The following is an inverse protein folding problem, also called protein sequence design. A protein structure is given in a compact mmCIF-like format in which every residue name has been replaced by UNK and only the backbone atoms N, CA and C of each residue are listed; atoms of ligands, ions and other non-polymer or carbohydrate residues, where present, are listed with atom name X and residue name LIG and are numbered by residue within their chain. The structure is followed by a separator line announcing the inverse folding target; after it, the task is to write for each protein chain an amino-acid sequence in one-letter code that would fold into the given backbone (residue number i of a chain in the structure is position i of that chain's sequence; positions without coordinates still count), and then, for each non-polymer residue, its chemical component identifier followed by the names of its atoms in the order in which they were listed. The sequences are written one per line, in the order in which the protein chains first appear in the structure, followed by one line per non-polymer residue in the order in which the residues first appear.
data_IF_296649407718
#
_entry.id   IF_296649407718
#
_cell.length_a   1.000
_cell.length_b   1.000
_cell.length_c   1.000
_cell.angle_alpha   90.00
_cell.angle_beta   90.00
_cell.angle_gamma   90.00
#
_symmetry.space_group_name_H-M   'P 1'
#
loop_
_entity.id
_entity.type
_entity.pdbx_description
1 polymer ?
#
# COMPACT_ATOMS: atom_id res chain seq x y z
N UNK A 1 30.86 40.63 27.73
CA UNK A 1 30.93 41.33 28.49
C UNK A 1 30.97 41.79 29.77
N UNK A 2 29.67 41.51 30.19
CA UNK A 2 29.25 41.64 32.14
C UNK A 2 29.78 40.61 32.48
N UNK A 3 29.74 39.13 32.22
CA UNK A 3 30.35 37.81 32.89
C UNK A 3 31.71 37.81 33.07
N UNK A 4 32.39 38.87 31.81
CA UNK A 4 33.97 39.26 32.04
C UNK A 4 34.29 39.81 32.97
N UNK A 5 33.59 40.58 33.37
CA UNK A 5 33.39 41.64 34.49
C UNK A 5 32.97 41.17 35.83
N UNK A 6 32.16 40.13 36.16
CA UNK A 6 32.17 39.27 37.30
C UNK A 6 32.92 38.13 37.63
N UNK A 7 33.72 37.85 36.59
CA UNK A 7 35.17 36.54 36.34
C UNK A 7 36.01 37.48 37.25
N UNK A 8 36.49 38.58 36.63
CA UNK A 8 37.42 39.70 37.29
C UNK A 8 37.42 39.69 39.06
N UNK A 9 36.05 40.07 39.42
CA UNK A 9 35.23 40.60 40.78
C UNK A 9 35.78 38.85 41.39
N UNK A 10 35.57 37.91 40.89
CA UNK A 10 35.65 36.67 41.03
C UNK A 10 36.99 36.35 41.80
N UNK A 11 38.06 36.76 40.96
CA UNK A 11 39.57 36.20 40.77
C UNK A 11 40.22 37.30 42.05
N UNK A 12 39.37 38.69 41.88
CA UNK A 12 40.07 39.51 42.96
C UNK A 12 38.90 39.88 44.23
N UNK A 13 38.27 39.29 44.98
CA UNK A 13 37.06 39.39 45.37
C UNK A 13 37.45 40.13 46.55
N UNK A 14 38.43 39.97 47.24
CA UNK A 14 38.78 40.75 48.37
C UNK A 14 39.66 42.10 48.16
N UNK A 15 39.84 42.61 46.89
CA UNK A 15 40.58 43.81 46.76
C UNK A 15 39.12 45.10 46.06
N UNK A 16 38.16 43.73 45.99
CA UNK A 16 36.99 44.29 45.42
C UNK A 16 36.04 44.98 46.39
N UNK A 17 36.24 44.07 47.69
CA UNK A 17 35.55 44.61 48.52
C UNK A 17 36.32 45.64 49.45
N UNK A 18 37.35 45.60 49.33
CA UNK A 18 38.35 46.30 50.09
C UNK A 18 38.00 48.26 49.83
N UNK A 19 38.09 47.80 48.15
CA UNK A 19 37.57 48.97 47.70
C UNK A 19 35.99 49.54 47.90
N UNK A 20 34.98 48.98 47.98
CA UNK A 20 33.91 49.22 48.19
C UNK A 20 33.60 49.85 49.28
N UNK A 21 34.51 48.90 50.39
CA UNK A 21 34.52 49.73 52.04
C UNK A 21 35.36 50.75 52.07
N UNK A 22 36.48 51.25 51.74
CA UNK A 22 37.44 52.22 52.04
C UNK A 22 36.93 53.72 51.32
N UNK A 23 36.50 53.30 49.91
CA UNK A 23 36.37 54.26 48.97
C UNK A 23 34.95 54.90 49.11
N UNK A 24 35.23 56.53 49.18
CA UNK A 24 33.58 57.25 49.09
C UNK A 24 33.18 57.54 47.88
N UNK A 25 33.60 57.17 46.66
CA UNK A 25 33.07 56.72 45.11
C UNK A 25 33.41 55.57 44.66
N UNK A 26 32.61 54.11 45.21
CA UNK A 26 33.13 52.77 44.83
C UNK A 26 33.46 52.64 43.75
N UNK A 27 32.64 52.91 42.96
CA UNK A 27 32.06 52.84 41.20
C UNK A 27 32.86 53.79 40.49
N UNK A 28 33.85 54.67 40.35
CA UNK A 28 34.81 55.23 40.11
C UNK A 28 35.90 54.58 40.04
N UNK A 29 36.67 53.87 41.58
CA UNK A 29 37.30 53.23 41.79
C UNK A 29 37.87 52.23 41.17
N UNK A 30 36.39 51.37 41.22
CA UNK A 30 36.25 50.43 40.66
C UNK A 30 36.55 50.27 39.02
N UNK A 31 36.54 50.88 38.26
CA UNK A 31 36.46 51.45 36.85
C UNK A 31 38.11 51.69 36.68
N UNK A 32 38.43 52.67 37.71
CA UNK A 32 40.07 53.08 37.13
C UNK A 32 41.03 52.01 38.24
N UNK A 33 40.55 50.70 38.74
CA UNK A 33 41.43 49.82 39.12
C UNK A 33 41.28 49.10 38.40
N UNK A 34 40.57 48.37 37.95
CA UNK A 34 40.46 47.25 37.01
C UNK A 34 39.73 47.42 35.57
N UNK A 35 39.93 48.41 35.06
CA UNK A 35 39.71 48.74 33.46
C UNK A 35 38.41 48.56 33.37
N UNK A 36 37.15 48.92 34.10
CA UNK A 36 35.80 48.12 33.82
C UNK A 36 35.15 49.19 33.14
N UNK A 37 34.27 48.75 32.55
CA UNK A 37 33.13 49.81 31.46
C UNK A 37 32.27 50.54 32.78
N UNK A 38 30.96 51.33 32.79
CA UNK A 38 30.30 52.19 33.61
C UNK A 38 29.58 50.45 33.91
N UNK A 39 28.53 50.33 32.81
CA UNK A 39 27.89 48.71 32.88
C UNK A 39 28.35 47.59 33.66
N UNK A 40 29.93 47.26 33.63
CA UNK A 40 30.45 46.28 34.26
C UNK A 40 30.58 46.65 35.87
N UNK A 41 31.07 48.09 36.31
CA UNK A 41 30.48 48.70 37.33
C UNK A 41 29.65 48.48 38.39
N UNK A 42 28.74 48.91 37.76
CA UNK A 42 26.82 48.73 37.76
C UNK A 42 26.56 47.55 38.51
N UNK A 43 26.92 46.59 37.68
CA UNK A 43 26.43 45.28 37.38
C UNK A 43 27.18 44.76 39.09
N UNK A 44 28.35 44.73 39.31
CA UNK A 44 29.45 44.36 40.27
C UNK A 44 29.12 44.40 41.70
N UNK A 45 28.42 46.34 41.22
CA UNK A 45 28.02 47.03 42.69
C UNK A 45 26.49 46.34 42.87
N UNK A 46 25.64 45.62 41.86
CA UNK A 46 24.57 45.13 42.21
C UNK A 46 24.88 43.38 42.69
N UNK A 47 26.05 42.72 42.60
CA UNK A 47 26.30 41.63 43.12
C UNK A 47 25.75 41.24 44.30
N UNK A 48 24.53 40.60 44.54
CA UNK A 48 24.55 39.92 45.82
C UNK A 48 25.08 38.92 46.63
N UNK A 49 25.79 38.60 47.95
CA UNK A 49 27.05 38.30 48.64
C UNK A 49 26.64 36.75 48.72
N UNK A 50 25.71 36.24 48.15
CA UNK A 50 25.40 34.64 48.19
C UNK A 50 25.82 34.29 46.55
N UNK A 51 25.75 35.23 45.71
CA UNK A 51 26.15 34.87 43.91
C UNK A 51 27.44 35.05 44.07
N UNK A 52 28.67 35.33 45.15
CA UNK A 52 29.93 35.34 45.35
C UNK A 52 30.71 33.60 45.76
N UNK A 53 29.18 32.90 46.15
CA UNK A 53 29.47 31.41 46.08
C UNK A 53 30.37 30.51 45.27
N UNK A 54 31.50 29.74 45.69
CA UNK A 54 32.19 29.14 44.73
C UNK A 54 31.93 28.30 43.39
N UNK A 55 30.41 28.14 43.65
CA UNK A 55 29.32 27.29 42.68
C UNK A 55 28.93 28.02 41.64
N UNK A 56 28.58 29.47 42.09
CA UNK A 56 28.29 30.39 41.09
C UNK A 56 29.59 30.76 40.39
N UNK A 57 30.34 30.49 41.12
CA UNK A 57 32.15 30.96 39.83
C UNK A 57 32.23 30.24 39.00
N UNK A 58 31.89 28.62 39.25
CA UNK A 58 32.37 27.88 38.01
C UNK A 58 31.19 28.08 36.82
N UNK A 59 29.86 28.57 37.67
CA UNK A 59 28.75 28.82 36.39
C UNK A 59 29.41 29.44 35.41
N UNK A 60 29.39 31.14 36.43
CA UNK A 60 30.18 31.80 35.27
C UNK A 60 30.98 31.50 34.23
N UNK A 61 32.07 30.83 35.02
CA UNK A 61 33.15 30.42 33.99
C UNK A 61 32.95 29.24 32.56
N UNK A 62 32.00 28.22 33.08
CA UNK A 62 30.66 27.63 31.93
C UNK A 62 30.09 28.42 30.88
N UNK A 63 29.21 29.27 31.53
CA UNK A 63 28.79 30.05 30.93
C UNK A 63 29.48 31.30 29.64
N UNK A 64 30.68 31.59 30.46
CA UNK A 64 31.49 32.56 29.78
C UNK A 64 32.45 31.87 28.32
N UNK A 65 32.74 30.48 28.97
CA UNK A 65 33.20 29.66 28.04
C UNK A 65 32.29 29.24 26.85
N UNK A 66 31.08 28.99 27.03
CA UNK A 66 30.24 28.77 26.35
C UNK A 66 29.98 29.88 25.49
N UNK A 67 29.59 31.11 25.71
CA UNK A 67 29.33 32.46 24.87
C UNK A 67 30.89 32.99 24.08
N UNK A 68 31.45 32.59 24.28
CA UNK A 68 33.11 33.15 23.76
C UNK A 68 33.34 32.03 22.85
N UNK A 69 32.67 30.45 22.66
CA UNK A 69 32.74 29.54 22.09
C UNK A 69 31.70 29.94 20.65
N UNK A 70 30.65 30.40 21.39
CA UNK A 70 29.54 31.06 19.93
C UNK A 70 29.61 31.98 19.49
N UNK A 71 30.47 32.99 20.33
CA UNK A 71 31.34 34.36 19.49
C UNK A 71 32.00 33.94 18.58
N UNK A 72 32.96 33.12 19.10
CA UNK A 72 34.66 32.43 17.74
C UNK A 72 33.42 32.01 16.34
N UNK A 73 32.26 31.18 16.51
CA UNK A 73 31.97 30.86 15.75
C UNK A 73 31.20 31.34 14.95
N UNK A 74 30.30 32.36 15.28
CA UNK A 74 29.99 34.01 14.86
C UNK A 74 30.78 34.43 14.16
N UNK A 75 31.91 34.92 14.53
CA UNK A 75 32.95 35.75 14.12
C UNK A 75 33.54 34.99 12.67
N UNK A 76 33.60 33.89 12.70
CA UNK A 76 34.16 32.95 11.65
C UNK A 76 32.86 32.75 10.16
N UNK A 77 31.91 32.56 10.96
CA UNK A 77 30.83 33.16 9.64
C UNK A 77 31.05 34.46 9.01
N UNK A 78 30.85 35.61 10.20
CA UNK A 78 30.88 37.26 9.35
C UNK A 78 32.00 37.16 8.47
N UNK A 79 33.15 37.02 9.11
CA UNK A 79 34.66 36.99 8.42
C UNK A 79 35.27 36.07 7.09
N UNK A 80 34.20 34.39 7.19
CA UNK A 80 34.88 34.07 5.86
C UNK A 80 33.44 33.95 5.04
N UNK A 81 33.72 34.20 3.44
CA UNK A 81 32.28 33.79 2.86
C UNK A 81 31.83 32.41 2.62
N UNK A 82 32.52 31.36 2.88
CA UNK A 82 32.89 30.03 2.60
C UNK A 82 32.08 29.65 3.77
N UNK A 83 31.96 30.15 5.15
CA UNK A 83 31.45 29.37 6.37
C UNK A 83 29.77 29.96 6.02
N UNK A 84 29.70 31.20 5.51
CA UNK A 84 28.16 31.86 5.46
C UNK A 84 27.72 30.91 4.52
N UNK A 85 28.28 30.85 3.24
CA UNK A 85 27.42 29.95 2.62
C UNK A 85 27.28 28.47 2.74
N UNK A 86 28.51 28.09 3.61
CA UNK A 86 27.77 26.66 4.24
C UNK A 86 26.82 26.66 5.17
N UNK A 87 26.69 27.49 6.02
CA UNK A 87 25.80 27.57 6.92
C UNK A 87 24.35 28.07 5.94
N UNK A 88 23.94 28.89 5.03
CA UNK A 88 23.40 28.72 4.50
C UNK A 88 22.57 27.57 3.80
N UNK A 89 23.58 27.01 3.36
CA UNK A 89 23.33 25.30 2.66
C UNK A 89 22.86 24.63 3.87
N UNK A 90 23.23 24.35 5.10
CA UNK A 90 23.02 23.66 5.81
C UNK A 90 21.39 23.95 6.27
N UNK A 91 20.62 25.60 6.49
CA UNK A 91 19.72 26.22 6.61
C UNK A 91 18.82 25.48 5.99
N UNK A 92 18.93 26.06 4.67
CA UNK A 92 18.15 25.89 3.26
C UNK A 92 17.96 24.09 3.30
N UNK A 93 18.71 23.14 4.14
CA UNK A 93 18.57 21.79 3.30
C UNK A 93 18.00 20.99 4.83
N UNK A 94 17.90 21.80 5.77
CA UNK A 94 16.97 21.57 7.13
C UNK A 94 15.75 21.57 6.70
N UNK A 95 15.32 23.17 6.16
CA UNK A 95 13.92 23.83 5.75
C UNK A 95 13.72 22.69 4.95
N UNK A 96 14.37 22.26 3.60
CA UNK A 96 13.78 21.81 2.63
C UNK A 96 13.50 20.27 3.43
N UNK A 97 14.00 19.62 4.45
CA UNK A 97 13.67 18.37 4.66
C UNK A 97 12.79 18.65 5.82
N UNK A 98 12.31 19.83 6.56
CA UNK A 98 11.24 19.92 7.22
C UNK A 98 9.88 20.31 6.56
N UNK A 99 9.86 20.87 5.49
CA UNK A 99 8.83 21.35 4.58
C UNK A 99 8.64 21.20 3.18
N UNK A 100 9.58 20.60 2.91
CA UNK A 100 9.41 19.78 1.49
C UNK A 100 8.26 18.91 1.21
N UNK A 101 7.77 19.63 0.55
CA UNK A 101 6.46 18.26 -0.34
C UNK A 101 6.47 17.65 -1.27
N UNK A 102 6.48 16.24 -0.89
CA UNK A 102 6.26 15.41 -2.29
C UNK A 102 5.79 16.28 -3.62
N UNK A 103 6.78 15.94 -4.50
CA UNK A 103 6.90 16.57 -5.80
C UNK A 103 5.28 16.05 -6.39
N UNK A 104 4.39 16.82 -6.54
CA UNK A 104 2.66 16.94 -7.14
C UNK A 104 3.23 16.71 -8.69
N UNK A 105 3.91 17.67 -9.67
CA UNK A 105 4.14 16.82 -11.27
C UNK A 105 5.58 15.82 -11.21
N UNK A 106 4.71 14.98 -11.85
CA UNK A 106 5.80 13.71 -12.37
C UNK A 106 6.49 14.31 -13.47
N UNK A 107 7.27 14.10 -13.34
CA UNK A 107 8.64 14.21 -14.53
C UNK A 107 8.24 12.45 -15.39
N UNK A 108 7.62 12.00 -16.29
CA UNK A 108 7.11 10.80 -16.59
C UNK A 108 7.91 10.80 -18.12
N UNK A 109 8.67 10.05 -18.53
CA UNK A 109 8.68 9.68 -20.05
C UNK A 109 7.41 9.70 -20.16
N UNK A 110 7.03 10.45 -21.64
CA UNK A 110 5.43 10.60 -22.12
C UNK A 110 5.14 9.19 -22.86
N UNK A 111 4.49 8.75 -21.29
CA UNK A 111 3.36 7.56 -21.78
C UNK A 111 2.04 8.48 -22.24
N UNK A 112 1.59 8.76 -23.56
CA UNK A 112 0.55 8.96 -23.90
C UNK A 112 -0.73 9.28 -23.11
N UNK A 113 -1.22 10.12 -22.22
CA UNK A 113 -2.31 10.20 -21.00
C UNK A 113 -3.03 9.26 -21.98
N UNK A 114 -3.72 8.40 -21.45
CA UNK A 114 -4.91 7.36 -21.60
C UNK A 114 -5.84 8.12 -21.49
N UNK A 115 -6.61 9.01 -21.94
CA UNK A 115 -7.79 9.73 -22.03
C UNK A 115 -8.62 8.57 -21.22
N UNK A 116 -8.85 8.96 -19.95
CA UNK A 116 -9.86 8.11 -19.17
C UNK A 116 -11.18 7.65 -20.66
N UNK A 117 -10.76 6.72 -21.43
CA UNK A 117 -11.73 6.38 -22.06
C UNK A 117 -13.13 6.17 -20.96
N UNK A 118 -14.30 6.89 -21.01
CA UNK A 118 -15.24 6.26 -20.15
C UNK A 118 -15.95 5.27 -20.84
N UNK A 119 -15.86 3.80 -19.98
CA UNK A 119 -15.61 2.88 -20.20
C UNK A 119 -17.63 2.54 -20.78
N UNK A 120 -18.11 2.53 -21.61
CA UNK A 120 -19.69 2.30 -21.95
C UNK A 120 -19.61 0.78 -21.44
N UNK A 121 -20.78 0.92 -20.58
CA UNK A 121 -21.18 -0.24 -19.67
C UNK A 121 -22.14 -1.23 -20.90
N UNK A 122 -21.82 -1.80 -21.72
CA UNK A 122 -22.04 -2.84 -22.93
C UNK A 122 -22.21 -4.17 -22.07
N UNK A 123 -23.14 -4.72 -22.71
CA UNK A 123 -22.61 -6.71 -22.66
C UNK A 123 -21.96 -7.28 -23.45
N UNK A 124 -21.19 -7.83 -22.86
CA UNK A 124 -19.77 -9.00 -23.64
C UNK A 124 -19.87 -9.79 -22.91
N UNK A 125 -19.74 -11.00 -24.02
CA UNK A 125 -19.35 -12.57 -23.63
C UNK A 125 -17.55 -12.17 -24.11
N UNK A 126 -16.94 -13.06 -22.69
CA UNK A 126 -15.32 -13.14 -22.67
C UNK A 126 -15.18 -14.62 -23.28
N UNK A 127 -14.68 -14.88 -24.38
CA UNK A 127 -14.00 -16.20 -24.87
C UNK A 127 -12.55 -16.76 -24.47
N UNK A 128 -12.17 -17.43 -24.26
CA UNK A 128 -10.67 -17.91 -23.32
C UNK A 128 -10.96 -19.38 -24.38
N UNK A 129 -9.85 -19.64 -24.92
CA UNK A 129 -8.99 -20.82 -25.30
C UNK A 129 -8.02 -21.33 -24.15
N UNK A 130 -8.19 -23.05 -24.75
CA UNK A 130 -7.11 -23.62 -23.30
C UNK A 130 -5.31 -23.69 -23.17
N UNK A 131 -5.08 -22.57 -24.68
CA UNK A 131 -4.31 -21.91 -24.34
C UNK A 131 -3.60 -20.67 -23.80
N UNK A 132 -5.38 -20.32 -22.92
CA UNK A 132 -4.91 -18.78 -22.95
C UNK A 132 -4.79 -17.64 -23.73
N UNK A 133 -5.70 -17.69 -25.27
CA UNK A 133 -5.57 -16.33 -25.87
C UNK A 133 -7.35 -16.46 -25.35
N UNK A 134 -7.62 -14.84 -24.92
CA UNK A 134 -8.44 -14.37 -24.72
C UNK A 134 -9.08 -13.14 -25.59
N UNK A 135 -10.25 -13.09 -26.09
CA UNK A 135 -10.96 -12.25 -26.67
C UNK A 135 -12.60 -11.63 -25.94
N UNK A 136 -12.73 -10.69 -26.64
CA UNK A 136 -14.25 -9.85 -26.33
C UNK A 136 -15.27 -9.90 -27.24
N UNK A 137 -16.61 -10.34 -27.64
CA UNK A 137 -17.18 -10.30 -28.25
C UNK A 137 -18.56 -9.76 -27.99
N UNK A 138 -18.84 -8.61 -28.30
CA UNK A 138 -20.27 -7.66 -28.15
C UNK A 138 -22.02 -9.12 -27.74
N UNK A 139 -21.95 -8.24 -27.15
CA UNK A 139 -23.54 -9.15 -26.91
C UNK A 139 -23.76 -10.39 -25.97
N UNK A 140 -24.57 -11.14 -25.92
CA UNK A 140 -24.36 -12.07 -24.86
C UNK A 140 -25.66 -13.06 -25.50
N UNK A 141 -25.54 -13.97 -25.36
CA UNK A 141 -26.25 -15.16 -26.44
C UNK A 141 -25.49 -16.11 -27.18
N UNK A 142 -24.23 -16.52 -27.09
CA UNK A 142 -23.32 -16.98 -28.31
C UNK A 142 -23.41 -18.36 -28.25
N UNK A 143 -23.61 -18.90 -29.42
CA UNK A 143 -23.21 -20.23 -29.58
C UNK A 143 -21.54 -20.56 -29.29
N UNK A 144 -21.44 -21.32 -28.03
CA UNK A 144 -19.96 -21.62 -27.52
C UNK A 144 -19.22 -22.35 -28.94
N UNK A 145 -20.27 -23.48 -29.63
CA UNK A 145 -19.49 -23.91 -30.86
C UNK A 145 -19.48 -23.48 -32.07
N UNK A 146 -19.93 -22.33 -31.88
CA UNK A 146 -19.04 -21.45 -33.66
C UNK A 146 -18.38 -20.57 -33.07
N UNK A 147 -17.45 -20.65 -31.96
CA UNK A 147 -15.91 -19.66 -31.79
C UNK A 147 -15.14 -20.87 -32.90
N UNK A 148 -14.05 -20.32 -33.39
CA UNK A 148 -12.55 -20.36 -34.31
C UNK A 148 -12.08 -20.27 -33.14
N UNK A 149 -10.99 -21.39 -33.32
CA UNK A 149 -10.06 -21.45 -32.74
C UNK A 149 -8.49 -22.03 -33.65
N UNK A 150 -7.22 -21.64 -33.14
CA UNK A 150 -6.21 -21.91 -33.76
C UNK A 150 -5.59 -23.63 -33.80
N UNK A 151 -5.33 -23.77 -34.65
CA UNK A 151 -4.86 -25.46 -34.58
C UNK A 151 -4.38 -25.96 -33.65
N UNK A 152 -5.48 -26.91 -32.83
CA UNK A 152 -4.88 -27.70 -32.08
C UNK A 152 -4.95 -26.53 -30.35
N UNK A 153 -6.03 -25.78 -30.66
CA UNK A 153 -6.49 -25.18 -29.41
C UNK A 153 -7.65 -25.06 -29.48
N UNK A 154 -8.38 -25.07 -28.08
CA UNK A 154 -9.68 -25.33 -28.00
C UNK A 154 -10.70 -24.93 -26.92
N UNK A 155 -11.83 -24.34 -26.64
CA UNK A 155 -12.36 -23.43 -25.88
C UNK A 155 -12.15 -24.03 -24.45
N UNK A 156 -12.15 -23.46 -23.77
CA UNK A 156 -12.03 -23.22 -22.58
C UNK A 156 -12.94 -22.75 -21.59
N UNK A 157 -13.36 -21.84 -22.04
CA UNK A 157 -15.21 -21.11 -21.92
C UNK A 157 -14.99 -19.82 -22.10
N UNK A 158 -16.77 -19.55 -21.90
CA UNK A 158 -17.33 -18.55 -22.30
C UNK A 158 -18.01 -17.83 -21.31
N UNK A 159 -17.59 -16.57 -20.75
CA UNK A 159 -18.25 -16.11 -19.61
C UNK A 159 -18.84 -14.42 -20.22
N UNK A 160 -20.36 -14.78 -19.92
CA UNK A 160 -21.09 -13.55 -19.71
C UNK A 160 -20.69 -12.37 -18.63
N UNK A 161 -20.71 -11.33 -19.41
CA UNK A 161 -20.00 -10.46 -18.53
C UNK A 161 -20.65 -8.81 -19.20
N UNK A 162 -19.88 -7.84 -18.68
CA UNK A 162 -19.96 -6.28 -18.85
C UNK A 162 -18.40 -5.76 -19.27
N UNK A 163 -18.59 -4.74 -20.18
CA UNK A 163 -17.31 -4.04 -20.30
C UNK A 163 -16.62 -3.84 -19.18
N UNK A 164 -17.58 -2.98 -18.23
CA UNK A 164 -17.06 -2.62 -16.83
C UNK A 164 -16.46 -3.97 -15.82
N UNK A 165 -16.69 -4.92 -16.03
CA UNK A 165 -16.38 -6.10 -15.46
C UNK A 165 -14.37 -6.95 -15.35
N UNK A 166 -14.50 -7.74 -14.81
CA UNK A 166 -13.33 -7.45 -14.45
C UNK A 166 -12.83 -9.12 -15.14
N UNK A 167 -11.44 -9.83 -15.74
CA UNK A 167 -11.47 -10.81 -16.19
C UNK A 167 -10.39 -11.30 -15.13
N UNK A 168 -10.42 -12.42 -14.11
CA UNK A 168 -9.70 -12.93 -13.55
C UNK A 168 -8.86 -14.29 -14.24
N UNK A 169 -7.82 -14.18 -13.56
CA UNK A 169 -6.45 -15.03 -13.95
C UNK A 169 -5.72 -15.82 -12.85
N UNK A 170 -6.40 -17.31 -12.46
CA UNK A 170 -5.39 -17.54 -11.34
C UNK A 170 -4.70 -18.63 -11.79
N UNK A 171 -3.15 -18.12 -11.13
CA UNK A 171 -1.78 -18.96 -11.64
C UNK A 171 -1.73 -19.79 -10.45
N UNK A 172 -1.18 -20.63 -11.13
CA UNK A 172 0.04 -22.18 -10.75
C UNK A 172 0.53 -21.53 -9.22
N UNK A 173 0.67 -20.37 -8.60
CA UNK A 173 1.45 -19.62 -7.63
C UNK A 173 0.12 -19.29 -6.16
N UNK A 174 -0.71 -19.57 -7.33
CA UNK A 174 -2.29 -19.18 -5.97
C UNK A 174 -2.11 -17.42 -6.09
N UNK A 175 -1.50 -16.67 -6.70
CA UNK A 175 -1.88 -15.46 -7.38
C UNK A 175 -2.93 -15.10 -8.27
N UNK A 176 -3.65 -14.55 -7.78
CA UNK A 176 -5.01 -13.70 -9.22
C UNK A 176 -4.67 -12.54 -10.05
N UNK A 177 -4.50 -12.89 -11.03
CA UNK A 177 -4.29 -11.41 -11.65
C UNK A 177 -5.69 -10.81 -12.45
N UNK A 178 -5.89 -9.64 -12.48
CA UNK A 178 -6.98 -9.11 -12.89
C UNK A 178 -6.41 -7.99 -14.51
N UNK A 179 -7.26 -8.30 -15.59
CA UNK A 179 -7.72 -7.53 -16.92
C UNK A 179 -8.93 -6.61 -16.56
N UNK A 180 -9.22 -5.59 -16.81
CA UNK A 180 -10.64 -5.02 -16.91
C UNK A 180 -11.06 -5.57 -18.44
N UNK A 181 -12.48 -5.84 -18.19
CA UNK A 181 -12.53 -6.64 -19.65
C UNK A 181 -12.89 -5.61 -20.46
N UNK A 182 -13.01 -4.22 -20.78
CA UNK A 182 -12.71 -3.48 -21.35
C UNK A 182 -11.67 -3.21 -22.37
N UNK A 183 -10.42 -3.97 -21.80
CA UNK A 183 -9.30 -3.87 -22.31
C UNK A 183 -8.32 -5.08 -23.26
N UNK A 184 -9.60 -5.92 -23.37
CA UNK A 184 -9.47 -7.32 -24.20
C UNK A 184 -10.19 -6.64 -25.44
N UNK A 185 -8.77 -7.50 -26.03
CA UNK A 185 -9.35 -7.64 -27.99
C UNK A 185 -10.66 -8.33 -28.16
N UNK A 186 -11.29 -7.13 -29.46
CA UNK A 186 -12.51 -7.29 -30.02
C UNK A 186 -12.29 -8.39 -30.88
N UNK A 187 -13.80 -9.50 -30.98
CA UNK A 187 -13.57 -10.67 -31.59
C UNK A 187 -13.54 -10.62 -32.74
N UNK A 188 -12.77 -9.64 -33.62
CA UNK A 188 -12.14 -9.90 -34.84
C UNK A 188 -10.73 -10.61 -35.01
N UNK A 189 -10.58 -12.01 -35.36
CA UNK A 189 -9.41 -12.19 -34.86
C UNK A 189 -9.21 -13.46 -33.66
N UNK A 190 -8.37 -14.02 -33.80
CA UNK A 190 -8.02 -15.03 -32.60
C UNK A 190 -7.88 -14.50 -31.06
N UNK A 191 -7.94 -13.25 -30.97
CA UNK A 191 -7.58 -12.67 -29.95
C UNK A 191 -6.18 -12.49 -29.52
N UNK A 192 -5.64 -12.42 -28.14
CA UNK A 192 -4.23 -12.19 -27.75
C UNK A 192 -4.37 -13.27 -26.71
N UNK A 193 -2.95 -13.70 -26.22
CA UNK A 193 -2.49 -14.20 -25.43
C UNK A 193 -2.61 -13.18 -23.77
N UNK A 194 -3.14 -14.17 -22.34
CA UNK A 194 -3.54 -13.80 -21.23
C UNK A 194 -2.40 -12.77 -21.20
N UNK A 195 -0.84 -13.57 -21.24
CA UNK A 195 0.10 -13.31 -20.63
C UNK A 195 1.11 -12.18 -21.06
N UNK A 196 0.29 -11.14 -22.53
CA UNK A 196 0.31 -10.00 -22.70
C UNK A 196 -0.16 -8.64 -21.75
N UNK A 197 -1.26 -9.10 -21.26
CA UNK A 197 -1.92 -8.43 -20.36
C UNK A 197 -1.99 -8.51 -18.95
N UNK A 198 -0.63 -9.27 -18.46
CA UNK A 198 -0.70 -9.65 -17.05
C UNK A 198 1.22 -9.86 -17.13
N UNK A 199 1.51 -9.95 -15.58
CA UNK A 199 2.95 -10.05 -16.08
C UNK A 199 2.86 -11.14 -14.49
N UNK A 200 3.10 -12.17 -15.31
CA UNK A 200 3.57 -13.47 -14.34
C UNK A 200 5.22 -13.72 -13.75
N UNK A 201 4.88 -14.46 -12.57
CA UNK A 201 6.40 -14.86 -12.07
C UNK A 201 6.53 -15.63 -13.02
N UNK A 202 8.21 -15.80 -12.66
CA UNK A 202 8.91 -16.67 -13.31
C UNK A 202 8.34 -18.34 -12.67
N UNK A 203 8.21 -18.94 -13.64
CA UNK A 203 7.49 -20.74 -13.62
C UNK A 203 6.24 -20.60 -13.16
N UNK A 204 5.61 -19.49 -13.13
CA UNK A 204 4.14 -19.20 -13.32
C UNK A 204 3.29 -19.78 -14.26
N UNK A 205 2.45 -20.21 -14.47
CA UNK A 205 1.16 -20.54 -15.69
C UNK A 205 0.15 -20.34 -15.00
N UNK A 206 -0.78 -19.69 -15.90
CA UNK A 206 -2.35 -19.30 -15.83
C UNK A 206 -2.74 -20.88 -15.97
N UNK A 207 -4.29 -20.98 -14.94
CA UNK A 207 -4.36 -22.20 -14.86
C UNK A 207 -6.05 -22.11 -15.17
N UNK A 208 -6.51 -21.20 -14.70
CA UNK A 208 -7.57 -20.97 -14.57
C UNK A 208 -8.27 -19.57 -14.82
N UNK A 209 -9.59 -19.59 -15.33
CA UNK A 209 -10.07 -18.09 -15.58
C UNK A 209 -11.65 -18.03 -15.44
N UNK A 210 -11.98 -16.70 -14.83
CA UNK A 210 -13.57 -16.34 -14.75
C UNK A 210 -13.73 -15.29 -14.95
N UNK A 211 -14.78 -14.51 -15.61
CA UNK A 211 -15.10 -13.12 -15.60
C UNK A 211 -16.54 -12.89 -15.26
N UNK A 212 -16.63 -11.82 -14.64
CA UNK A 212 -17.69 -11.75 -14.12
C UNK A 212 -17.86 -10.08 -13.19
N UNK A 213 -18.80 -9.69 -12.60
CA UNK A 213 -18.75 -8.19 -11.41
C UNK A 213 -18.55 -8.45 -10.55
N UNK A 214 -18.24 -7.29 -9.88
CA UNK A 214 -17.62 -7.51 -8.70
C UNK A 214 -18.55 -8.16 -7.26
N UNK A 215 -19.43 -8.06 -7.53
CA UNK A 215 -20.63 -8.76 -6.39
C UNK A 215 -20.26 -10.15 -6.57
N UNK A 216 -19.88 -11.04 -7.25
CA UNK A 216 -19.87 -12.37 -7.55
C UNK A 216 -19.22 -12.98 -6.65
N UNK A 217 -19.83 -13.93 -5.84
CA UNK A 217 -19.49 -14.90 -5.28
C UNK A 217 -18.62 -16.31 -5.91
N UNK A 218 -17.35 -16.46 -5.62
CA UNK A 218 -16.37 -17.80 -6.09
C UNK A 218 -16.62 -18.82 -5.20
N UNK A 219 -16.30 -20.13 -5.31
CA UNK A 219 -15.53 -20.91 -4.03
C UNK A 219 -14.79 -21.03 -5.05
N UNK A 220 -13.44 -20.99 -4.31
CA UNK A 220 -11.93 -21.04 -4.42
C UNK A 220 -11.26 -22.49 -4.11
N UNK A 221 -10.52 -23.82 -4.40
CA UNK A 221 -9.86 -24.63 -3.81
C UNK A 221 -8.62 -24.80 -4.35
N UNK A 222 -7.73 -25.79 -3.51
CA UNK A 222 -6.60 -26.02 -3.96
C UNK A 222 -6.83 -27.40 -3.90
N UNK A 223 -5.90 -28.55 -4.52
CA UNK A 223 -5.46 -29.66 -4.94
C UNK A 223 -5.31 -30.43 -3.27
N UNK A 224 -4.89 -29.52 -2.39
CA UNK A 224 -4.59 -30.15 -1.30
C UNK A 224 -5.79 -30.38 -0.20
N UNK A 225 -7.22 -30.38 -0.84
CA UNK A 225 -8.42 -30.68 -0.08
C UNK A 225 -8.72 -28.86 0.67
N UNK A 226 -8.23 -27.76 0.52
CA UNK A 226 -8.73 -26.84 1.10
C UNK A 226 -9.63 -26.02 0.18
N UNK A 227 -10.44 -24.65 1.06
CA UNK A 227 -11.01 -24.21 -0.04
C UNK A 227 -11.66 -22.86 0.92
N UNK A 228 -12.34 -22.13 0.09
CA UNK A 228 -12.66 -20.76 0.88
C UNK A 228 -13.93 -20.31 0.04
N UNK A 229 -14.79 -19.39 0.25
CA UNK A 229 -15.72 -18.11 -0.52
C UNK A 229 -14.81 -16.88 -0.20
N UNK A 230 -15.04 -16.51 -1.50
CA UNK A 230 -14.67 -14.99 -2.12
C UNK A 230 -14.89 -14.12 -2.49
N UNK A 231 -15.47 -13.10 -2.57
CA UNK A 231 -16.38 -11.97 -3.78
C UNK A 231 -15.16 -11.38 -4.60
N UNK A 232 -15.45 -11.01 -6.28
CA UNK A 232 -14.41 -11.08 -7.29
C UNK A 232 -13.78 -9.46 -6.55
N UNK A 233 -14.55 -8.51 -5.89
CA UNK A 233 -13.96 -7.21 -5.59
C UNK A 233 -12.86 -7.35 -4.41
N UNK A 234 -12.38 -8.50 -3.84
CA UNK A 234 -12.08 -8.68 -2.73
C UNK A 234 -10.51 -9.57 -3.73
N UNK A 235 -10.45 -9.72 -4.47
CA UNK A 235 -9.76 -10.50 -5.69
C UNK A 235 -8.80 -9.16 -6.60
N UNK A 236 -9.81 -8.46 -6.76
CA UNK A 236 -8.71 -7.20 -7.86
C UNK A 236 -7.84 -6.88 -7.44
N UNK A 237 -6.82 -6.46 -8.05
CA UNK A 237 -5.41 -5.90 -8.13
C UNK A 237 -5.30 -4.71 -9.46
N UNK A 238 -4.90 -3.69 -9.19
CA UNK A 238 -3.76 -2.57 -10.17
C UNK A 238 -2.90 -2.80 -10.28
N UNK A 239 -2.30 -4.28 -9.95
CA UNK A 239 -0.74 -4.21 -10.65
C UNK A 239 -0.81 -4.87 -11.47
N UNK A 240 -0.39 -5.42 -12.63
CA UNK A 240 -0.11 -6.28 -13.42
C UNK A 240 0.47 -7.46 -12.87
N UNK A 241 0.93 -7.61 -12.26
CA UNK A 241 1.48 -8.81 -11.00
C UNK A 241 0.62 -9.59 -10.20
N UNK A 242 -0.80 -9.28 -10.22
CA UNK A 242 -1.66 -9.77 -9.17
C UNK A 242 -1.87 -9.44 -8.24
N UNK A 243 -2.21 -10.28 -7.22
CA UNK A 243 -2.14 -10.38 -5.57
C UNK A 243 -2.31 -11.80 -5.68
N UNK A 244 -1.80 -12.27 -4.33
CA UNK A 244 -1.47 -13.04 -3.79
C UNK A 244 -2.48 -13.69 -2.61
N UNK A 245 -3.27 -14.35 -3.17
CA UNK A 245 -4.99 -14.78 -2.90
C UNK A 245 -5.49 -16.24 -2.54
N UNK A 246 -4.44 -16.93 -2.92
CA UNK A 246 -4.99 -18.87 -2.30
C UNK A 246 -3.46 -19.21 -2.31
N UNK A 247 -3.60 -19.58 -0.94
CA UNK A 247 -2.29 -20.16 -0.51
C UNK A 247 -2.57 -21.66 -0.86
N UNK A 248 -1.20 -22.09 -1.39
CA UNK A 248 -1.46 -23.79 -1.90
C UNK A 248 -0.23 -24.15 -1.71
N UNK A 249 0.10 -25.34 -1.17
CA UNK A 249 0.97 -26.09 -0.77
C UNK A 249 2.19 -26.43 -1.38
N UNK A 250 3.22 -26.74 -1.23
CA UNK A 250 3.80 -27.45 -2.59
C UNK A 250 4.05 -28.76 -2.80
N UNK A 251 3.71 -28.42 -4.32
CA UNK A 251 3.30 -29.60 -5.62
C UNK A 251 1.86 -29.63 -5.13
N UNK A 252 0.46 -28.71 -4.69
CA UNK A 252 -0.48 -28.01 -4.79
C UNK A 252 -0.73 -27.53 -6.29
N UNK A 253 -2.03 -27.64 -6.46
CA UNK A 253 -2.74 -26.10 -7.88
C UNK A 253 -3.84 -25.98 -7.73
N UNK A 254 -4.16 -24.60 -8.03
CA UNK A 254 -5.28 -24.21 -7.74
C UNK A 254 -6.35 -24.90 -8.73
N UNK A 255 -7.30 -25.36 -7.80
CA UNK A 255 -8.53 -25.55 -8.66
C UNK A 255 -9.57 -24.88 -9.36
N UNK A 256 -10.13 -25.59 -10.02
CA UNK A 256 -11.29 -24.46 -11.25
C UNK A 256 -12.00 -23.82 -10.27
N UNK A 257 -12.82 -22.52 -9.91
CA UNK A 257 -13.33 -21.70 -9.49
C UNK A 257 -14.89 -22.28 -9.67
N UNK A 258 -15.58 -22.29 -8.87
CA UNK A 258 -17.16 -22.24 -8.81
C UNK A 258 -17.61 -21.21 -8.66
N UNK A 259 -18.62 -21.00 -9.31
CA UNK A 259 -19.78 -19.77 -8.76
C UNK A 259 -20.74 -20.16 -8.23
N UNK A 260 -20.64 -19.46 -6.75
CA UNK A 260 -21.63 -19.73 -5.65
C UNK A 260 -22.84 -18.67 -5.43
N UNK A 261 -22.91 -17.49 -5.90
CA UNK A 261 -23.76 -16.65 -6.27
C UNK A 261 -23.49 -15.47 -7.14
N UNK A 262 -24.41 -15.13 -7.78
CA UNK A 262 -23.95 -14.08 -9.04
C UNK A 262 -24.48 -12.68 -8.12
N UNK A 263 -24.33 -12.42 -6.92
CA UNK A 263 -24.44 -10.84 -6.23
C UNK A 263 -25.23 -9.95 -7.30
N UNK A 264 -26.48 -10.42 -6.67
CA UNK A 264 -27.68 -9.45 -6.25
C UNK A 264 -28.35 -8.75 -4.92
N UNK A 265 -27.76 -7.62 -4.74
CA UNK A 265 -28.65 -6.75 -3.96
C UNK A 265 -29.18 -6.03 -5.02
N UNK A 266 -30.41 -5.96 -5.40
CA UNK A 266 -31.72 -4.97 -5.60
C UNK A 266 -31.06 -3.61 -5.21
N UNK A 267 -30.13 -2.92 -5.99
CA UNK A 267 -30.59 -1.05 -5.80
C UNK A 267 -31.13 -0.99 -6.14
N UNK A 268 -32.15 -0.89 -5.15
CA UNK A 268 -33.97 0.30 -5.23
C UNK A 268 -33.37 1.18 -6.15
N UNK A 269 -33.75 1.19 -7.20
CA UNK A 269 -34.06 2.60 -8.56
C UNK A 269 -35.19 2.66 -9.31
N UNK A 270 -36.36 2.95 -9.01
CA UNK A 270 -37.60 2.81 -9.37
C UNK A 270 -37.37 3.00 -11.54
N UNK A 271 -37.39 2.09 -11.78
CA UNK A 271 -37.52 2.32 -13.01
C UNK A 271 -38.72 3.07 -13.50
N UNK A 272 -38.87 3.56 -14.63
CA UNK A 272 -40.32 4.15 -14.95
C UNK A 272 -40.68 2.94 -15.78
N UNK A 273 -42.19 2.89 -15.57
CA UNK A 273 -42.90 1.93 -16.17
C UNK A 273 -42.76 1.55 -17.80
N UNK A 274 -42.57 -0.01 -17.62
CA UNK A 274 -42.92 -0.63 -19.15
C UNK A 274 -42.25 -1.68 -19.74
N UNK A 275 -41.34 -2.39 -19.21
CA UNK A 275 -40.96 -3.68 -19.96
C UNK A 275 -40.63 -4.80 -19.03
N UNK A 276 -41.00 -5.43 -18.81
CA UNK A 276 -40.82 -6.48 -17.69
C UNK A 276 -39.67 -7.32 -18.62
N UNK A 277 -38.35 -7.15 -18.24
CA UNK A 277 -37.15 -8.38 -18.13
C UNK A 277 -36.98 -8.89 -17.07
N UNK A 278 -37.26 -10.32 -17.55
CA UNK A 278 -37.09 -11.44 -17.05
C UNK A 278 -35.97 -11.67 -16.20
N UNK A 279 -35.99 -10.97 -15.08
CA UNK A 279 -34.48 -11.34 -14.17
C UNK A 279 -34.69 -12.63 -14.26
N UNK A 280 -33.78 -13.10 -14.43
CA UNK A 280 -33.42 -15.12 -14.19
C UNK A 280 -32.46 -14.89 -12.94
N UNK A 281 -33.81 -14.92 -12.17
CA UNK A 281 -32.80 -15.10 -10.28
C UNK A 281 -32.44 -16.55 -10.42
N UNK A 282 -30.99 -16.35 -10.62
CA UNK A 282 -29.92 -17.36 -10.47
C UNK A 282 -30.22 -17.89 -8.72
N UNK A 283 -30.61 -18.62 -8.15
CA UNK A 283 -31.20 -19.26 -6.83
C UNK A 283 -29.25 -19.02 -6.28
N UNK A 284 -28.74 -18.63 -5.45
CA UNK A 284 -27.64 -19.26 -4.73
C UNK A 284 -27.39 -20.45 -4.46
N UNK A 285 -26.17 -20.79 -4.81
CA UNK A 285 -25.64 -22.21 -4.67
C UNK A 285 -26.02 -22.77 -2.21
N UNK A 286 -26.54 -23.68 -2.09
CA UNK A 286 -26.59 -23.86 -0.86
C UNK A 286 -26.26 -25.29 -0.44
N UNK A 287 -25.50 -26.10 -1.06
CA UNK A 287 -24.34 -26.81 -1.07
C UNK A 287 -22.86 -26.81 -1.72
N UNK A 288 -22.08 -27.68 -1.57
CA UNK A 288 -21.00 -28.08 -2.21
C UNK A 288 -20.79 -29.65 -2.41
N UNK A 289 -20.18 -29.45 -3.50
CA UNK A 289 -19.59 -31.12 -3.99
C UNK A 289 -18.11 -31.07 -4.19
N UNK A 290 -17.41 -32.15 -3.60
CA UNK A 290 -15.89 -31.84 -3.11
C UNK A 290 -15.30 -33.35 -4.31
N UNK A 291 -14.93 -33.63 -5.11
CA UNK A 291 -13.90 -35.12 -5.93
C UNK A 291 -12.89 -34.68 -5.95
N UNK A 292 -12.84 -36.21 -5.23
CA UNK A 292 -11.07 -36.54 -5.45
C UNK A 292 -10.54 -37.25 -6.34
N UNK A 293 -9.63 -37.07 -6.89
CA UNK A 293 -8.72 -38.23 -7.86
C UNK A 293 -8.61 -39.73 -7.16
N UNK A 294 -8.85 -40.28 -5.79
CA UNK A 294 -9.56 -41.17 -5.48
C UNK A 294 -10.43 -41.91 -5.69
N UNK A 295 -11.48 -40.85 -6.28
CA UNK A 295 -13.02 -41.30 -6.40
C UNK A 295 -13.66 -41.10 -5.09
N UNK A 296 -13.62 -40.38 -3.91
CA UNK A 296 -14.07 -39.96 -2.97
C UNK A 296 -14.77 -39.11 -3.23
N UNK A 297 -16.32 -38.70 -3.25
CA UNK A 297 -16.64 -37.71 -2.72
C UNK A 297 -17.56 -37.18 -1.65
N UNK A 298 -17.42 -35.59 -1.30
CA UNK A 298 -17.89 -35.43 0.22
C UNK A 298 -19.06 -33.89 -0.51
N UNK A 299 -20.55 -34.42 0.16
CA UNK A 299 -21.11 -32.57 -0.27
C UNK A 299 -21.55 -32.44 1.17
N UNK A 300 -21.39 -31.04 1.51
CA UNK A 300 -21.91 -30.47 2.77
C UNK A 300 -22.75 -28.83 2.58
N UNK A 301 -23.08 -28.44 3.26
CA UNK A 301 -23.76 -27.45 3.65
C UNK A 301 -22.41 -25.88 3.18
N UNK A 302 -23.14 -25.29 2.22
CA UNK A 302 -22.01 -23.91 1.92
C UNK A 302 -21.73 -23.08 3.31
N UNK A 303 -23.09 -22.99 3.93
CA UNK A 303 -23.21 -22.05 5.02
C UNK A 303 -21.70 -22.40 6.16
N UNK A 304 -21.53 -23.89 6.10
CA UNK A 304 -20.07 -24.15 6.66
C UNK A 304 -18.75 -23.50 6.53
N UNK A 305 -18.81 -22.88 4.93
CA UNK A 305 -17.64 -22.35 4.55
C UNK A 305 -17.59 -20.71 4.97
N UNK A 306 -16.35 -20.44 4.95
CA UNK A 306 -16.03 -18.89 5.60
C UNK A 306 -15.83 -17.76 4.30
N UNK A 307 -16.59 -17.10 4.20
CA UNK A 307 -15.78 -15.53 3.14
C UNK A 307 -14.49 -15.31 3.33
N UNK A 308 -13.73 -14.97 2.86
CA UNK A 308 -12.57 -14.48 3.12
C UNK A 308 -11.75 -13.41 2.17
N UNK A 309 -11.97 -12.16 2.69
CA UNK A 309 -11.52 -11.16 2.28
C UNK A 309 -9.93 -11.18 1.85
N UNK A 310 -9.41 -11.49 2.86
CA UNK A 310 -7.88 -11.53 2.41
C UNK A 310 -6.96 -12.32 1.79
N UNK A 311 -8.02 -13.23 1.00
CA UNK A 311 -7.55 -14.82 0.86
C UNK A 311 -7.28 -15.50 1.75
N UNK A 312 -6.34 -17.23 1.34
CA UNK A 312 -5.31 -17.45 2.46
C UNK A 312 -5.66 -19.02 1.49
N UNK A 313 -5.22 -20.26 2.96
CA UNK A 313 -5.73 -21.83 2.47
C UNK A 313 -6.84 -21.81 3.12
N UNK A 314 -7.93 -21.39 3.68
CA UNK A 314 -9.33 -21.64 3.89
C UNK A 314 -9.65 -22.64 4.84
N UNK A 315 -10.46 -23.43 4.84
CA UNK A 315 -11.37 -24.75 5.88
C UNK A 315 -10.50 -26.09 4.92
N UNK A 316 -10.52 -27.24 5.17
CA UNK A 316 -10.65 -28.53 4.62
C UNK A 316 -11.81 -28.38 4.28
N UNK A 317 -12.07 -28.79 2.93
CA UNK A 317 -13.23 -29.34 2.28
C UNK A 317 -13.69 -30.76 2.38
N UNK A 318 -12.44 -31.85 2.36
CA UNK A 318 -12.32 -33.12 2.05
C UNK A 318 -11.10 -33.09 2.77
N UNK A 319 -11.08 -34.68 3.78
CA UNK A 319 -9.89 -35.06 4.01
C UNK A 319 -9.31 -36.02 3.04
N UNK A 320 -8.16 -36.03 2.40
CA UNK A 320 -7.51 -36.71 0.97
C UNK A 320 -5.94 -37.36 2.03
N UNK A 321 -6.45 -38.69 1.27
CA UNK A 321 -5.45 -39.85 2.05
C UNK A 321 -3.85 -39.60 1.33
N UNK A 322 -2.94 -40.06 1.72
CA UNK A 322 -1.76 -39.75 1.04
C UNK A 322 -1.69 -40.07 -0.30
N UNK A 323 -1.22 -39.21 -1.26
CA UNK A 323 -1.33 -39.45 -2.79
C UNK A 323 -2.46 -38.77 -3.43
N UNK A 324 -3.66 -38.83 -2.35
CA UNK A 324 -4.82 -38.48 -3.56
C UNK A 324 -4.79 -36.67 -3.08
N UNK A 325 -5.55 -36.28 -4.19
CA UNK A 325 -5.93 -34.90 -4.68
C UNK A 325 -7.27 -34.44 -4.72
N UNK A 326 -7.60 -33.14 -4.53
CA UNK A 326 -8.99 -32.44 -4.79
C UNK A 326 -8.97 -32.42 -6.47
N UNK A 327 -9.92 -33.29 -6.96
CA UNK A 327 -9.96 -32.90 -8.25
C UNK A 327 -10.69 -31.56 -9.24
N UNK A 328 -11.79 -31.58 -7.63
CA UNK A 328 -12.64 -30.09 -7.89
C UNK A 328 -13.61 -30.36 -7.06
N UNK A 329 -14.40 -29.03 -6.69
CA UNK A 329 -15.15 -28.07 -5.85
C UNK A 329 -15.99 -27.14 -6.55
N UNK A 330 -17.59 -28.05 -6.65
CA UNK A 330 -18.31 -27.26 -7.35
C UNK A 330 -19.53 -27.07 -6.27
N UNK A 331 -19.91 -25.79 -6.30
CA UNK A 331 -21.24 -25.11 -5.42
C UNK A 331 -22.69 -25.20 -6.52
N UNK A 332 -23.58 -25.63 -5.55
CA UNK A 332 -24.96 -26.39 -6.80
C UNK A 332 -25.49 -25.77 -5.74
N UNK A 333 -27.49 -26.18 -6.59
CA UNK A 333 -28.59 -26.40 -5.59
C UNK A 333 -29.45 -27.20 -5.64
N UNK A 334 -29.49 -27.78 -6.58
CA UNK A 334 -30.34 -29.40 -6.72
C UNK A 334 -29.58 -30.25 -6.78
N UNK A 335 -29.02 -30.19 -8.22
CA UNK A 335 -27.57 -30.93 -8.60
C UNK A 335 -26.53 -30.99 -9.09
N UNK A 336 -25.22 -31.17 -9.19
CA UNK A 336 -24.17 -31.72 -9.37
C UNK A 336 -23.95 -32.67 -10.80
N UNK A 337 -23.39 -32.23 -11.33
CA UNK A 337 -22.77 -33.41 -12.60
C UNK A 337 -20.96 -33.78 -12.59
N UNK A 338 -20.63 -34.69 -12.17
CA UNK A 338 -19.32 -35.41 -11.94
C UNK A 338 -19.00 -35.72 -13.29
N UNK A 339 -17.68 -35.23 -14.02
CA UNK A 339 -17.48 -35.81 -15.22
C UNK A 339 -16.20 -36.27 -14.72
#
# INVERSE_FOLDING_TARGET
HILEGRQLVLLNIDEVIAIIRESDEPKAALIARFNLTDRQADDILDIRLRQLARLEAIKIEQELAELRKEQGSLEDILNSPASLRRLMVKEIEADAKQFADARRTLIQADKKAVAEVKVLDEPVTVVISEKGWVRARQGHGHDAAAFAFKAGDGLYGTFECRTVDHLLVFGSNGRVYTVPVANLPGARGDGQPITTLIDLDAGTQPLHYFAGAEAVTLLLSGSGGYGFLARIEHMLSRQRGGKAFITVGAGEQVCRPSVVALGSEPKSTPAPSGQAQAVISFAAATHVACASTGGRILTFEIGELKLMEKGGRGLMLIDLEPKDHLAGAAAYTRSVRIE
#
